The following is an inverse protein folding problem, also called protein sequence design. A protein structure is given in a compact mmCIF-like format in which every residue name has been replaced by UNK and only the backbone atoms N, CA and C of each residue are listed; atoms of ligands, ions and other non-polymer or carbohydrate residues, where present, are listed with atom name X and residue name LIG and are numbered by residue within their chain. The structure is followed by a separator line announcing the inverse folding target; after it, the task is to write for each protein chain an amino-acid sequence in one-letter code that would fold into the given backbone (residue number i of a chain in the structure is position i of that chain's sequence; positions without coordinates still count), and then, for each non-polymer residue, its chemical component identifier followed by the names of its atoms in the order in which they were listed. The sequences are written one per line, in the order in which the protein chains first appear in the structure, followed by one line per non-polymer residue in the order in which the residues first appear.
data_IF_512958614447
#
_entry.id   IF_512958614447
#
_cell.length_a   1.000
_cell.length_b   1.000
_cell.length_c   1.000
_cell.angle_alpha   90.00
_cell.angle_beta   90.00
_cell.angle_gamma   90.00
#
_symmetry.space_group_name_H-M   'P 1'
#
loop_
_entity.id
_entity.type
_entity.pdbx_description
1 polymer ?
#
# COMPACT_ATOMS: atom_id res chain seq x y z
N UNK A 1 3.84 -15.34 44.79
CA UNK A 1 3.66 -14.05 44.11
C UNK A 1 2.77 -14.73 42.98
N UNK A 2 1.45 -14.09 42.67
CA UNK A 2 0.65 -14.61 41.61
C UNK A 2 0.69 -13.35 41.03
N UNK A 3 0.95 -14.02 39.55
CA UNK A 3 1.25 -12.97 38.16
C UNK A 3 -0.27 -12.95 37.77
N UNK A 4 -1.14 -11.82 38.28
CA UNK A 4 -2.09 -11.67 37.99
C UNK A 4 -1.55 -10.86 36.50
N UNK A 5 -2.55 -11.35 35.27
CA UNK A 5 -2.54 -11.07 34.41
C UNK A 5 -2.89 -10.18 33.57
N UNK A 6 -1.91 -8.97 33.07
CA UNK A 6 -2.16 -7.86 32.98
C UNK A 6 -3.80 -7.72 32.03
N UNK A 7 -4.07 -8.97 31.24
CA UNK A 7 -5.51 -8.79 30.61
C UNK A 7 -6.59 -8.66 31.09
N UNK A 8 -6.65 -7.72 32.49
CA UNK A 8 -8.14 -7.37 32.72
C UNK A 8 -8.55 -6.35 32.90
N UNK A 9 -7.37 -5.21 32.84
CA UNK A 9 -8.18 -4.26 32.17
C UNK A 9 -8.71 -3.69 31.37
N UNK A 10 -10.09 -2.51 31.74
CA UNK A 10 -10.88 -2.09 30.90
C UNK A 10 -10.14 -1.32 30.19
N UNK A 11 -10.70 -1.49 28.73
CA UNK A 11 -10.66 -0.83 27.70
C UNK A 11 -11.41 0.57 27.30
N UNK A 12 -11.03 0.93 26.78
CA UNK A 12 -12.00 1.99 26.15
C UNK A 12 -11.28 2.58 24.50
N UNK A 13 -12.11 2.83 24.03
CA UNK A 13 -11.63 3.08 22.43
C UNK A 13 -11.79 4.49 22.47
N UNK A 14 -10.32 4.90 21.94
CA UNK A 14 -10.18 6.71 21.61
C UNK A 14 -9.62 6.84 20.48
N UNK A 15 -9.78 5.71 19.40
CA UNK A 15 -9.14 5.99 18.24
C UNK A 15 -9.58 5.13 17.13
N UNK A 16 -9.51 5.63 15.77
CA UNK A 16 -9.93 3.86 15.01
C UNK A 16 -9.03 4.63 13.62
N UNK A 17 -8.48 3.95 13.17
CA UNK A 17 -7.83 4.30 11.59
C UNK A 17 -8.62 3.43 10.78
N UNK A 18 -8.77 3.62 9.86
CA UNK A 18 -9.20 2.86 8.66
C UNK A 18 -8.33 2.89 7.53
N UNK A 19 -7.90 1.96 6.94
CA UNK A 19 -6.80 1.81 5.42
C UNK A 19 -7.40 0.80 4.45
N UNK A 20 -7.94 1.54 3.74
CA UNK A 20 -8.56 0.23 2.09
C UNK A 20 -7.73 0.53 1.11
N UNK A 21 -7.55 -0.72 0.32
CA UNK A 21 -7.16 -0.55 -1.05
C UNK A 21 -7.29 -1.25 -1.93
N UNK A 22 -7.35 -0.77 -3.24
CA UNK A 22 -8.12 -1.46 -4.09
C UNK A 22 -7.01 -1.71 -5.12
N UNK A 23 -6.53 -2.93 -5.86
CA UNK A 23 -6.47 -2.88 -7.23
C UNK A 23 -7.25 -2.79 -8.48
N UNK A 24 -7.07 -2.45 -9.58
CA UNK A 24 -7.81 -2.13 -10.69
C UNK A 24 -6.99 -2.73 -11.95
N UNK A 25 -7.22 -3.37 -12.92
CA UNK A 25 -6.78 -3.67 -14.63
C UNK A 25 -7.99 -2.71 -15.21
N UNK A 26 -7.36 -1.56 -16.04
CA UNK A 26 -7.80 -0.73 -16.92
C UNK A 26 -7.81 -1.35 -18.62
N UNK A 27 -8.52 -0.99 -19.07
CA UNK A 27 -8.91 -1.39 -20.07
C UNK A 27 -8.22 -1.30 -21.61
N UNK A 28 -6.93 -0.23 -21.24
CA UNK A 28 -5.60 0.00 -21.79
C UNK A 28 -4.69 -0.31 -21.30
N UNK A 29 -4.80 -1.18 -20.50
CA UNK A 29 -3.47 -2.29 -19.91
C UNK A 29 -3.07 -1.62 -19.00
N UNK A 30 -3.00 -0.40 -18.36
CA UNK A 30 -2.69 0.25 -17.27
C UNK A 30 -3.56 -0.24 -15.77
N UNK A 31 -2.93 -0.13 -14.49
CA UNK A 31 -3.14 -0.27 -13.34
C UNK A 31 -3.65 0.95 -12.67
N UNK A 32 -4.89 0.56 -12.03
CA UNK A 32 -5.30 1.68 -10.81
C UNK A 32 -5.09 1.30 -9.60
N UNK A 33 -4.44 2.14 -8.74
CA UNK A 33 -4.29 1.38 -6.91
C UNK A 33 -5.33 2.82 -6.44
N UNK A 34 -6.00 2.23 -5.73
CA UNK A 34 -6.75 3.38 -4.74
C UNK A 34 -6.75 2.92 -3.42
N UNK A 35 -6.59 3.85 -2.72
CA UNK A 35 -6.12 3.72 -1.25
C UNK A 35 -7.23 4.94 -0.77
N UNK A 36 -7.99 4.85 0.71
CA UNK A 36 -8.24 5.51 1.47
C UNK A 36 -7.91 5.16 2.81
N UNK A 37 -7.60 6.67 3.56
CA UNK A 37 -7.25 6.27 5.34
C UNK A 37 -8.14 7.28 5.60
N UNK A 38 -8.77 6.81 6.88
CA UNK A 38 -9.87 7.64 7.75
C UNK A 38 -8.88 7.29 9.43
N UNK A 39 -9.36 8.70 10.01
CA UNK A 39 -9.28 8.26 11.35
C UNK A 39 -10.15 9.07 11.96
N UNK A 40 -10.88 8.65 12.94
CA UNK A 40 -12.15 9.01 13.74
C UNK A 40 -11.72 9.10 14.94
N UNK A 41 -12.38 9.73 16.03
CA UNK A 41 -12.23 9.62 17.44
C UNK A 41 -13.94 9.38 17.81
N UNK A 42 -13.72 8.37 18.90
CA UNK A 42 -15.12 8.20 20.10
C UNK A 42 -14.75 9.08 21.11
N UNK A 43 -15.09 10.48 20.63
CA UNK A 43 -15.27 11.16 21.34
C UNK A 43 -15.42 12.54 20.81
N UNK A 44 -16.23 13.99 20.88
CA UNK A 44 -16.90 15.06 20.48
C UNK A 44 -15.14 15.92 20.69
N UNK A 45 -14.55 16.67 19.18
CA UNK A 45 -13.18 17.50 19.20
C UNK A 45 -13.70 18.77 19.16
N UNK A 46 -13.78 20.18 20.53
CA UNK A 46 -13.74 21.44 19.68
C UNK A 46 -13.02 22.06 18.60
N UNK A 47 -13.18 22.09 17.52
CA UNK A 47 -12.78 22.99 16.85
C UNK A 47 -12.14 24.36 16.88
N UNK A 48 -11.08 25.30 16.22
CA UNK A 48 -10.69 26.35 16.40
C UNK A 48 -11.48 27.39 16.16
N UNK A 49 -12.04 27.03 15.00
CA UNK A 49 -13.49 27.51 14.63
C UNK A 49 -14.43 28.04 15.54
N UNK A 50 -14.73 27.15 16.62
CA UNK A 50 -16.12 26.76 17.34
C UNK A 50 -17.14 26.02 17.13
N UNK A 51 -16.72 25.09 15.96
CA UNK A 51 -17.27 24.27 15.71
C UNK A 51 -16.98 23.02 16.45
N UNK A 52 -17.75 21.87 16.77
CA UNK A 52 -17.81 20.68 17.57
C UNK A 52 -17.73 19.68 16.04
N UNK A 53 -16.41 19.07 16.11
CA UNK A 53 -16.81 17.62 15.16
C UNK A 53 -16.83 16.12 16.13
N UNK A 54 -18.23 15.63 15.54
CA UNK A 54 -18.86 14.52 16.54
C UNK A 54 -17.91 13.58 16.99
N UNK A 55 -17.63 12.73 17.78
CA UNK A 55 -18.08 11.25 17.78
C UNK A 55 -17.94 10.60 16.48
N UNK A 56 -17.25 9.51 15.98
CA UNK A 56 -17.28 9.06 14.56
C UNK A 56 -17.45 9.52 13.50
N UNK A 57 -17.61 11.06 13.13
CA UNK A 57 -17.20 11.98 11.97
C UNK A 57 -15.33 11.71 12.15
N UNK A 58 -14.68 12.18 10.87
CA UNK A 58 -13.65 11.23 9.93
C UNK A 58 -12.92 13.00 10.24
N UNK A 59 -11.76 12.67 11.52
CA UNK A 59 -10.95 13.91 11.52
C UNK A 59 -10.13 14.03 10.59
N UNK A 60 -9.55 12.81 9.75
CA UNK A 60 -9.17 12.65 8.98
C UNK A 60 -9.49 11.94 7.59
N UNK A 61 -9.57 12.61 6.48
CA UNK A 61 -10.33 11.40 5.59
C UNK A 61 -9.22 11.46 3.94
N UNK A 62 -8.28 11.27 3.80
CA UNK A 62 -7.48 11.11 2.46
C UNK A 62 -7.70 10.03 1.62
N UNK A 63 -8.13 10.35 -0.17
CA UNK A 63 -7.80 9.46 -1.37
C UNK A 63 -6.73 9.57 -1.91
N UNK A 64 -5.89 8.35 -2.53
CA UNK A 64 -4.85 8.74 -3.56
C UNK A 64 -5.64 7.45 -4.39
N UNK A 65 -5.11 8.08 -5.38
CA UNK A 65 -5.37 7.49 -6.77
C UNK A 65 -3.87 7.17 -7.34
N UNK A 66 -3.22 5.83 -7.87
CA UNK A 66 -2.00 6.28 -8.83
C UNK A 66 -2.18 5.14 -9.96
N UNK A 67 -1.86 5.57 -10.97
CA UNK A 67 -1.85 4.82 -12.26
C UNK A 67 -0.51 4.46 -12.65
N UNK A 68 -0.66 2.92 -12.88
CA UNK A 68 1.07 2.09 -12.84
C UNK A 68 0.79 1.82 -14.14
N UNK A 69 2.07 1.56 -14.98
CA UNK A 69 2.52 0.54 -16.00
C UNK A 69 2.27 -0.43 -15.28
N UNK A 70 2.67 -1.81 -16.31
CA UNK A 70 3.14 -3.14 -15.86
C UNK A 70 4.16 -3.21 -15.17
N UNK A 71 5.61 -2.34 -15.57
CA UNK A 71 6.81 -2.75 -14.54
C UNK A 71 6.63 -1.59 -13.33
N UNK A 72 5.00 -1.11 -12.80
CA UNK A 72 5.52 -0.53 -11.57
C UNK A 72 5.56 0.83 -11.12
N UNK A 73 5.75 1.32 -12.94
CA UNK A 73 6.46 2.89 -12.74
C UNK A 73 4.90 3.93 -12.82
N UNK A 74 5.12 4.64 -12.03
CA UNK A 74 4.16 5.62 -11.91
C UNK A 74 3.30 6.70 -13.17
N UNK A 75 2.51 6.29 -13.78
CA UNK A 75 2.52 7.40 -14.78
C UNK A 75 1.33 8.23 -14.62
N UNK A 76 0.46 8.26 -13.38
CA UNK A 76 0.03 9.44 -12.74
C UNK A 76 -0.28 8.82 -11.50
N UNK A 77 -0.40 10.50 -10.39
CA UNK A 77 -0.84 9.87 -8.99
C UNK A 77 -1.40 11.21 -8.79
N UNK A 78 -2.90 10.72 -7.82
CA UNK A 78 -3.39 12.34 -7.42
C UNK A 78 -3.60 11.57 -6.04
N UNK A 79 -3.87 13.10 -5.03
CA UNK A 79 -4.43 12.62 -3.88
C UNK A 79 -5.53 14.06 -3.55
N UNK A 80 -6.58 13.83 -2.75
CA UNK A 80 -7.46 14.78 -2.17
C UNK A 80 -7.41 14.21 -0.70
N UNK A 81 -7.66 15.75 -0.14
CA UNK A 81 -8.18 15.75 1.25
C UNK A 81 -9.60 15.93 1.76
N UNK A 82 -10.21 14.71 1.67
CA UNK A 82 -11.89 15.17 2.09
C UNK A 82 -12.19 15.31 3.67
N UNK A 83 -11.32 14.96 3.99
CA UNK A 83 -11.45 15.64 5.75
C UNK A 83 -10.01 16.23 6.21
N UNK A 84 -9.88 16.86 7.05
CA UNK A 84 -8.72 17.52 8.06
C UNK A 84 -8.94 18.47 9.09
N UNK A 85 -8.32 18.48 10.45
CA UNK A 85 -8.59 19.50 11.01
C UNK A 85 -8.29 20.68 10.80
N UNK A 86 -7.61 20.88 9.94
CA UNK A 86 -7.16 22.72 9.21
C UNK A 86 -7.13 22.52 8.03
N UNK A 87 -7.68 24.13 7.42
CA UNK A 87 -8.02 24.16 6.13
C UNK A 87 -6.62 24.31 5.24
N UNK A 88 -5.84 24.51 5.70
CA UNK A 88 -4.07 24.17 4.90
C UNK A 88 -3.55 23.05 4.58
N UNK A 89 -4.67 21.74 5.94
CA UNK A 89 -4.15 20.70 5.45
C UNK A 89 -4.23 20.67 3.51
N UNK A 90 -5.85 20.86 2.73
CA UNK A 90 -5.58 20.86 1.40
C UNK A 90 -4.92 20.94 0.59
N UNK A 91 -4.22 21.71 0.84
CA UNK A 91 -2.94 22.08 -0.27
C UNK A 91 -1.64 21.28 0.53
N UNK A 92 -1.75 20.23 1.21
CA UNK A 92 -0.71 19.41 1.76
C UNK A 92 0.08 18.53 0.60
N UNK A 93 -0.92 18.33 -0.48
CA UNK A 93 -0.80 17.13 -1.60
C UNK A 93 0.28 18.27 -3.39
N UNK A 94 0.55 19.17 -3.27
CA UNK A 94 1.30 20.05 -4.36
C UNK A 94 2.44 19.20 -4.60
N UNK A 95 3.34 18.65 -4.32
CA UNK A 95 4.36 17.63 -4.51
C UNK A 95 3.88 16.46 -5.22
N UNK A 96 2.58 15.52 -4.93
CA UNK A 96 2.48 14.42 -4.99
C UNK A 96 2.94 14.11 -6.58
N UNK A 97 2.85 15.01 -7.67
CA UNK A 97 2.90 14.62 -9.02
C UNK A 97 4.53 14.53 -9.41
N UNK A 98 5.38 14.73 -8.21
CA UNK A 98 6.90 14.72 -8.42
C UNK A 98 7.48 12.82 -8.07
N UNK A 99 5.92 12.65 -7.89
CA UNK A 99 6.22 10.62 -7.89
C UNK A 99 5.80 10.06 -9.19
N UNK A 100 5.59 10.97 -10.36
CA UNK A 100 5.19 10.34 -11.30
C UNK A 100 6.67 10.36 -12.43
N UNK A 101 6.77 9.01 -12.94
CA UNK A 101 8.37 8.48 -13.25
C UNK A 101 9.04 7.70 -12.55
N UNK A 102 8.72 7.29 -11.02
CA UNK A 102 9.43 6.46 -9.92
C UNK A 102 8.54 5.44 -9.97
N UNK A 103 9.33 4.50 -9.71
CA UNK A 103 8.43 3.03 -9.64
C UNK A 103 8.77 2.51 -8.27
N UNK A 104 7.67 1.76 -8.09
CA UNK A 104 7.25 1.23 -6.68
C UNK A 104 8.14 -0.38 -6.99
N UNK A 105 8.86 -0.68 -5.82
CA UNK A 105 9.37 -1.07 -5.74
C UNK A 105 10.48 -1.24 -4.61
N UNK A 106 12.12 -1.88 -4.15
CA UNK A 106 12.49 -2.25 -3.22
C UNK A 106 13.40 -0.28 -3.31
N UNK A 107 13.42 -0.04 -1.81
CA UNK A 107 12.95 1.56 -1.16
C UNK A 107 11.96 1.86 -1.53
N UNK A 108 11.03 2.27 -1.75
CA UNK A 108 9.70 3.05 -1.86
C UNK A 108 9.81 4.03 -0.85
N UNK A 109 9.87 3.67 0.27
CA UNK A 109 9.34 4.34 1.06
C UNK A 109 9.92 5.60 1.31
N UNK A 110 11.65 5.15 0.98
CA UNK A 110 12.66 6.69 1.04
C UNK A 110 12.42 7.13 -0.01
N UNK A 111 11.98 6.98 -1.05
CA UNK A 111 11.72 7.73 -2.56
C UNK A 111 10.39 8.28 -2.30
N UNK A 112 9.91 8.18 -1.42
CA UNK A 112 8.16 9.08 -0.76
C UNK A 112 8.65 9.63 0.12
N UNK A 113 9.47 9.04 1.07
CA UNK A 113 10.00 10.27 1.94
C UNK A 113 11.18 11.06 1.56
N UNK A 114 11.65 11.08 0.52
CA UNK A 114 12.28 11.94 0.23
C UNK A 114 11.25 13.27 -0.82
N UNK A 115 10.50 13.04 -1.47
CA UNK A 115 9.78 13.60 -1.88
C UNK A 115 8.64 14.27 -1.34
N UNK A 116 8.07 13.55 -0.54
CA UNK A 116 6.68 14.26 0.35
C UNK A 116 6.79 13.83 1.57
N UNK A 117 7.83 13.84 2.45
CA UNK A 117 8.30 13.76 3.82
C UNK A 117 8.59 14.86 4.49
N UNK A 118 8.60 14.85 5.61
CA UNK A 118 8.37 15.87 7.35
C UNK A 118 7.64 17.17 6.47
N UNK A 119 7.62 18.39 6.18
CA UNK A 119 6.85 19.16 6.19
C UNK A 119 6.49 19.48 4.46
N UNK A 120 6.62 18.80 3.46
CA UNK A 120 7.01 18.56 2.16
C UNK A 120 5.49 18.08 1.47
N UNK A 121 4.82 17.15 2.41
CA UNK A 121 3.21 16.67 2.22
C UNK A 121 3.01 16.03 3.76
N UNK A 122 1.38 15.90 3.31
CA UNK A 122 0.69 15.13 4.10
C UNK A 122 1.41 13.75 4.40
N UNK A 123 1.65 13.61 5.96
CA UNK A 123 1.66 12.25 6.49
C UNK A 123 0.49 11.12 6.64
N UNK A 124 -0.69 11.28 6.79
CA UNK A 124 -1.52 10.56 6.22
C UNK A 124 -1.66 10.01 4.77
N UNK A 125 -1.11 10.32 3.90
CA UNK A 125 -0.94 10.53 2.26
C UNK A 125 0.55 9.81 1.92
N UNK A 126 1.51 10.18 3.15
CA UNK A 126 2.42 9.41 2.82
C UNK A 126 2.67 7.96 2.87
N UNK A 127 2.16 8.03 4.48
CA UNK A 127 1.63 6.73 4.85
C UNK A 127 0.50 5.72 3.94
N UNK A 128 0.07 6.27 3.34
CA UNK A 128 -1.14 5.44 2.50
C UNK A 128 -0.59 4.99 1.20
N UNK A 129 0.36 5.92 0.36
CA UNK A 129 1.21 5.57 -0.64
C UNK A 129 2.01 4.20 -0.10
N UNK A 130 2.56 4.74 1.00
CA UNK A 130 3.64 3.43 1.50
C UNK A 130 2.76 1.68 1.80
N UNK A 131 1.54 2.11 2.17
CA UNK A 131 0.74 0.78 2.40
C UNK A 131 0.30 0.19 1.20
N UNK A 132 0.29 1.18 0.39
CA UNK A 132 -0.50 0.90 -0.74
C UNK A 132 0.28 -0.07 -1.84
N UNK A 133 1.83 0.10 -2.20
CA UNK A 133 2.83 -0.57 -2.33
C UNK A 133 2.77 -1.95 -2.70
N UNK A 134 2.13 -2.80 -1.83
CA UNK A 134 2.21 -3.97 -1.48
C UNK A 134 1.11 -4.43 -2.56
N UNK A 135 -0.47 -3.54 -2.27
CA UNK A 135 -1.32 -3.59 -3.13
C UNK A 135 -1.43 -4.04 -4.86
N UNK A 136 -0.50 -2.79 -5.30
CA UNK A 136 0.01 -2.92 -6.51
C UNK A 136 0.86 -3.59 -6.80
N UNK A 137 1.75 -4.39 -6.33
CA UNK A 137 2.58 -5.68 -6.17
C UNK A 137 1.69 -6.89 -6.40
N UNK A 138 0.94 -7.41 -5.47
CA UNK A 138 -0.22 -7.69 -5.27
C UNK A 138 -1.15 -8.18 -6.96
N UNK A 139 -1.75 -6.90 -7.23
CA UNK A 139 -2.13 -6.71 -8.23
C UNK A 139 -1.45 -7.07 -9.93
N UNK A 140 -0.72 -6.49 -9.80
CA UNK A 140 -0.14 -6.86 -11.03
C UNK A 140 0.63 -7.99 -11.20
N UNK A 141 1.90 -8.40 -10.12
CA UNK A 141 2.44 -9.75 -10.27
C UNK A 141 0.95 -10.60 -10.31
N UNK A 142 -0.09 -10.62 -9.64
CA UNK A 142 -1.32 -11.98 -9.45
C UNK A 142 -1.87 -11.71 -11.86
N UNK A 143 -1.81 -10.47 -11.89
CA UNK A 143 -2.09 -10.45 -13.43
C UNK A 143 -1.45 -10.58 -14.43
N UNK A 144 -0.04 -10.65 -14.09
CA UNK A 144 1.06 -11.36 -14.63
C UNK A 144 0.83 -13.01 -14.31
N UNK A 145 1.29 -13.17 -13.89
CA UNK A 145 0.67 -14.83 -13.14
C UNK A 145 -0.36 -15.38 -13.72
N UNK A 146 -1.52 -14.60 -13.79
CA UNK A 146 -2.40 -14.90 -14.70
C UNK A 146 -2.53 -15.07 -16.40
N UNK A 147 -1.97 -13.87 -16.72
CA UNK A 147 -1.29 -14.18 -18.43
C UNK A 147 -0.32 -15.32 -18.87
N UNK A 148 0.37 -15.31 -17.71
CA UNK A 148 1.06 -17.01 -18.17
C UNK A 148 0.68 -18.07 -17.94
N UNK A 149 -0.31 -18.36 -17.25
CA UNK A 149 -1.02 -19.34 -17.21
C UNK A 149 -2.14 -19.68 -18.05
N UNK A 150 -2.32 -18.42 -18.98
CA UNK A 150 -3.28 -18.73 -19.74
C UNK A 150 -2.49 -18.92 -21.28
N UNK A 151 -1.13 -17.99 -21.41
CA UNK A 151 -0.85 -18.58 -22.31
C UNK A 151 0.02 -20.18 -22.25
N UNK A 152 0.45 -20.48 -21.11
CA UNK A 152 0.56 -21.90 -20.96
C UNK A 152 -0.19 -22.80 -21.56
N UNK A 153 -1.48 -22.53 -21.53
CA UNK A 153 -2.95 -23.61 -21.55
C UNK A 153 -2.82 -23.57 -23.40
N UNK A 154 -2.58 -22.30 -23.60
CA UNK A 154 -2.44 -22.05 -24.89
C UNK A 154 -1.76 -22.15 -25.73
N UNK A 155 -0.50 -22.92 -25.29
CA UNK A 155 0.56 -23.29 -26.10
C UNK A 155 1.45 -22.15 -26.74
N UNK A 156 1.38 -20.68 -25.74
CA UNK A 156 2.06 -19.88 -26.31
C UNK A 156 3.61 -19.23 -25.54
N UNK A 157 4.23 -18.41 -25.82
CA UNK A 157 5.19 -18.36 -24.59
C UNK A 157 4.80 -17.40 -23.96
N UNK A 158 5.81 -17.67 -22.90
CA UNK A 158 5.26 -16.86 -21.34
C UNK A 158 5.75 -15.40 -21.57
N UNK A 159 4.56 -14.53 -21.62
CA UNK A 159 4.93 -12.77 -21.85
C UNK A 159 5.85 -12.15 -21.07
N UNK A 160 5.72 -13.30 -19.40
CA UNK A 160 6.54 -12.57 -18.41
C UNK A 160 7.31 -13.72 -17.84
N UNK A 161 8.96 -13.85 -18.42
CA UNK A 161 9.82 -14.90 -18.37
C UNK A 161 10.21 -14.35 -17.27
N UNK A 162 10.43 -15.50 -16.02
CA UNK A 162 11.40 -14.77 -15.00
C UNK A 162 12.92 -14.42 -15.49
N UNK A 163 13.28 -13.31 -15.04
CA UNK A 163 14.58 -12.64 -15.12
C UNK A 163 15.65 -13.75 -14.28
N UNK A 164 16.63 -14.33 -15.02
CA UNK A 164 17.76 -15.06 -14.59
C UNK A 164 17.09 -16.73 -14.61
N UNK A 165 15.73 -16.78 -14.68
CA UNK A 165 15.58 -17.87 -14.55
C UNK A 165 15.08 -18.19 -13.10
N UNK A 166 15.15 -17.31 -12.02
CA UNK A 166 15.01 -17.19 -10.56
C UNK A 166 13.54 -16.68 -10.17
N UNK A 167 12.86 -17.08 -9.62
CA UNK A 167 11.15 -16.53 -9.21
C UNK A 167 11.47 -15.34 -8.10
N UNK A 168 10.51 -14.73 -9.23
CA UNK A 168 10.29 -13.35 -8.83
C UNK A 168 10.06 -12.98 -7.07
N UNK A 169 9.30 -14.40 -6.64
CA UNK A 169 8.82 -14.17 -4.96
C UNK A 169 10.24 -14.91 -4.10
N UNK A 170 11.27 -15.55 -4.84
CA UNK A 170 12.22 -15.74 -3.27
C UNK A 170 12.70 -15.01 -2.38
N UNK A 171 13.24 -15.08 -1.36
CA UNK A 171 13.15 -14.27 -0.98
C UNK A 171 12.62 -12.93 -0.33
N UNK A 172 11.19 -13.03 -0.74
CA UNK A 172 10.28 -12.20 -0.20
C UNK A 172 9.52 -11.50 0.75
N UNK A 173 9.39 -12.64 1.23
CA UNK A 173 8.92 -13.14 2.60
C UNK A 173 8.87 -14.44 3.29
N UNK A 174 8.16 -14.45 4.56
CA UNK A 174 8.71 -15.79 5.55
C UNK A 174 8.29 -17.33 4.56
N UNK A 175 7.39 -16.84 4.08
CA UNK A 175 7.02 -18.17 3.28
C UNK A 175 7.61 -18.18 2.21
N UNK A 176 8.03 -17.52 1.38
CA UNK A 176 8.99 -17.69 0.24
C UNK A 176 10.62 -17.52 0.17
N UNK A 177 10.97 -17.80 1.63
CA UNK A 177 12.47 -18.02 2.34
C UNK A 177 13.23 -19.06 1.64
N UNK A 178 14.29 -19.19 1.17
CA UNK A 178 14.81 -20.27 0.48
C UNK A 178 15.26 -21.55 1.38
N UNK A 179 14.85 -21.65 2.64
CA UNK A 179 14.71 -22.67 3.46
C UNK A 179 13.32 -23.28 3.63
N UNK A 180 12.60 -22.85 3.42
CA UNK A 180 10.94 -22.72 3.58
C UNK A 180 10.76 -24.29 3.18
N UNK A 181 9.28 -24.73 3.48
CA UNK A 181 8.87 -25.97 2.66
C UNK A 181 8.26 -25.68 1.50
N UNK A 182 7.46 -24.11 1.66
CA UNK A 182 6.93 -23.48 0.41
C UNK A 182 7.64 -23.85 -0.75
N UNK A 183 9.22 -23.12 -0.64
CA UNK A 183 10.35 -22.78 -1.56
C UNK A 183 10.57 -24.09 -2.17
N UNK A 184 10.71 -25.40 -1.11
CA UNK A 184 11.35 -26.75 -1.09
C UNK A 184 10.20 -27.15 -2.23
N UNK A 185 8.48 -26.91 -1.95
CA UNK A 185 7.26 -27.29 -2.97
C UNK A 185 7.45 -26.93 -3.93
N UNK A 186 7.77 -25.36 -4.45
CA UNK A 186 7.32 -24.67 -5.26
C UNK A 186 8.88 -24.37 -6.39
N UNK A 187 9.79 -24.34 -5.86
CA UNK A 187 11.07 -23.55 -6.08
C UNK A 187 12.30 -24.88 -6.06
N UNK A 188 12.29 -26.64 -6.18
CA UNK A 188 13.18 -27.40 -5.38
C UNK A 188 14.62 -26.76 -5.88
N UNK A 189 14.97 -26.45 -7.22
CA UNK A 189 16.12 -26.06 -7.29
C UNK A 189 17.13 -24.84 -7.25
N UNK A 190 16.24 -23.89 -5.89
CA UNK A 190 17.02 -22.87 -5.27
C UNK A 190 16.19 -23.26 -3.76
N UNK A 191 16.04 -24.22 -3.01
CA UNK A 191 15.79 -24.96 -1.89
C UNK A 191 17.57 -24.86 -1.57
N UNK A 192 17.80 -24.33 0.03
CA UNK A 192 18.75 -24.76 0.38
C UNK A 192 18.24 -25.51 1.72
N UNK A 193 19.00 -26.36 2.18
CA UNK A 193 18.56 -27.45 3.39
C UNK A 193 19.80 -26.76 4.01
N UNK A 194 19.42 -26.74 5.48
CA UNK A 194 20.47 -26.38 6.51
C UNK A 194 21.83 -26.88 6.76
#
# INVERSE_FOLDING_TARGET
MSTESRNDAKKTLLHTRDVSSKGYIRTDGMFDIEGTITDKKSYDIPKSDGTILKEGDPLHKMVVKITLDINMTIIDVSAETLSAPYDICTGANFKIKNLIGEQIGPGWKNRVNKIIGNNEGCTHVRELLVSMATVAFQTIYGEKSRQSREALRNNKPNPFPEKDGKPALLNTCFAFDEKSEVTEKLWPNYFKKD
#
